data_IF_452365287857
#
_entry.id   IF_452365287857
#
_cell.length_a   1.000
_cell.length_b   1.000
_cell.length_c   1.000
_cell.angle_alpha   90.00
_cell.angle_beta   90.00
_cell.angle_gamma   90.00
#
_symmetry.space_group_name_H-M   'P 1'
#
loop_
_entity.id
_entity.type
_entity.pdbx_description
1 polymer ?
#
# COMPACT_ATOMS: atom_id res chain seq x y z
N UNK A 1 3.65 5.21 -17.11
CA UNK A 1 2.46 5.29 -16.28
C UNK A 1 2.60 6.39 -15.04
N UNK A 2 1.07 6.96 -14.69
CA UNK A 2 1.07 7.33 -13.28
C UNK A 2 0.29 6.57 -12.29
N UNK A 3 1.49 5.34 -11.43
CA UNK A 3 0.91 4.60 -10.73
C UNK A 3 0.26 5.34 -9.53
N UNK A 4 1.15 6.60 -9.55
CA UNK A 4 0.93 7.05 -7.79
C UNK A 4 -0.61 7.97 -8.29
N UNK A 5 -1.17 8.20 -9.19
CA UNK A 5 -2.23 8.74 -9.76
C UNK A 5 -3.55 7.91 -9.36
N UNK A 6 -3.66 6.75 -9.90
CA UNK A 6 -4.56 5.47 -9.80
C UNK A 6 -4.63 5.01 -8.44
N UNK A 7 -3.45 5.49 -7.95
CA UNK A 7 -3.52 5.01 -5.92
C UNK A 7 -4.58 5.94 -5.58
N UNK A 8 -4.24 6.79 -6.01
CA UNK A 8 -5.13 8.24 -5.46
C UNK A 8 -6.37 8.21 -5.63
N UNK A 9 -6.74 7.68 -7.07
CA UNK A 9 -8.26 7.65 -7.70
C UNK A 9 -9.05 6.54 -6.80
N UNK A 10 -8.21 5.66 -6.54
CA UNK A 10 -8.51 4.04 -5.26
C UNK A 10 -8.93 4.93 -3.90
N UNK A 11 -7.63 5.22 -3.30
CA UNK A 11 -7.75 5.88 -1.98
C UNK A 11 -8.35 7.03 -1.74
N UNK A 12 -8.72 7.96 -2.04
CA UNK A 12 -8.83 9.24 -2.35
C UNK A 12 -7.55 10.21 -1.78
N UNK A 13 -7.15 11.47 -2.00
CA UNK A 13 -6.42 12.04 -2.04
C UNK A 13 -5.93 12.19 0.09
N UNK A 14 -6.58 11.17 0.61
CA UNK A 14 -6.12 11.10 2.54
C UNK A 14 -4.73 10.28 2.88
N UNK A 15 -4.13 10.63 1.89
CA UNK A 15 -3.29 8.95 1.80
C UNK A 15 -1.89 9.52 2.70
N UNK A 16 -0.78 8.91 3.04
CA UNK A 16 0.61 8.80 3.01
C UNK A 16 1.14 7.82 2.36
N UNK A 17 2.62 7.45 2.53
CA UNK A 17 3.66 6.81 2.43
C UNK A 17 3.97 6.33 3.64
N UNK A 18 3.85 5.10 4.07
CA UNK A 18 3.38 4.03 5.12
C UNK A 18 5.06 3.44 5.21
N UNK A 19 5.30 2.69 3.87
CA UNK A 19 6.48 1.63 4.00
C UNK A 19 7.14 1.48 2.52
N UNK A 20 8.74 0.89 2.71
CA UNK A 20 9.00 0.80 1.05
C UNK A 20 9.75 -1.12 1.84
N UNK A 21 9.95 -1.36 0.49
CA UNK A 21 10.65 -3.37 0.96
C UNK A 21 11.71 -3.19 -0.42
N UNK A 22 12.67 -3.83 -0.39
CA UNK A 22 13.21 -4.50 -1.49
C UNK A 22 13.46 -6.12 -1.42
N UNK A 23 12.70 -6.70 -1.89
CA UNK A 23 12.54 -7.75 -1.57
C UNK A 23 13.28 -9.22 -2.52
N UNK A 24 13.82 -9.95 -2.47
CA UNK A 24 14.91 -10.80 -3.17
C UNK A 24 14.56 -11.90 -2.76
N UNK A 25 13.91 -13.52 -3.37
CA UNK A 25 13.62 -14.54 -3.60
C UNK A 25 14.96 -15.13 -4.39
N UNK A 26 15.18 -16.24 -3.62
CA UNK A 26 16.03 -17.12 -3.95
C UNK A 26 15.97 -17.98 -4.98
N UNK A 27 16.49 -18.59 -5.67
CA UNK A 27 16.44 -19.54 -6.53
C UNK A 27 16.69 -20.88 -5.73
N UNK A 28 16.07 -22.03 -6.10
CA UNK A 28 15.88 -23.37 -5.39
C UNK A 28 15.93 -23.35 -3.61
N UNK A 29 15.61 -22.16 -2.98
CA UNK A 29 16.49 -22.32 -1.45
C UNK A 29 15.05 -23.32 -0.70
N UNK A 30 14.38 -24.24 -1.41
CA UNK A 30 13.25 -24.61 -0.41
C UNK A 30 12.74 -24.41 0.22
N UNK A 31 11.90 -23.19 0.24
CA UNK A 31 11.07 -22.14 0.34
C UNK A 31 9.74 -22.41 -0.21
N UNK A 32 8.89 -22.88 0.79
CA UNK A 32 7.32 -23.66 0.23
C UNK A 32 6.40 -22.35 -0.40
N UNK A 33 6.52 -21.28 -0.16
CA UNK A 33 5.58 -20.30 -0.14
C UNK A 33 4.71 -20.18 1.24
N UNK A 34 3.76 -19.08 1.07
CA UNK A 34 2.76 -19.18 2.33
C UNK A 34 2.14 -17.88 1.62
N UNK A 35 0.75 -17.46 2.01
CA UNK A 35 -0.52 -16.42 2.23
C UNK A 35 -0.89 -15.94 2.71
N UNK A 36 -1.22 -15.17 2.73
CA UNK A 36 -1.94 -14.10 3.91
C UNK A 36 -2.14 -12.70 3.05
N UNK A 37 -3.02 -11.83 4.17
CA UNK A 37 -3.60 -10.19 4.12
C UNK A 37 -2.08 -9.13 4.70
N UNK A 38 -2.30 -8.03 4.61
CA UNK A 38 -1.29 -7.32 5.07
C UNK A 38 -1.75 -6.60 6.29
N UNK A 39 -1.08 -6.13 7.19
CA UNK A 39 -1.41 -4.99 8.51
C UNK A 39 -2.03 -6.00 9.13
N UNK A 40 -1.47 -7.50 9.44
CA UNK A 40 -1.58 -8.25 10.91
C UNK A 40 -3.00 -8.61 11.34
N UNK A 41 -3.16 -9.03 12.41
CA UNK A 41 -4.23 -9.43 12.77
C UNK A 41 -5.44 -8.13 12.61
N UNK A 42 -4.99 -6.92 13.33
CA UNK A 42 -6.22 -6.01 13.05
C UNK A 42 -6.86 -5.84 11.78
N UNK A 43 -5.81 -5.40 10.62
CA UNK A 43 -5.69 -5.26 9.19
C UNK A 43 -6.89 -6.34 8.64
N UNK A 44 -6.18 -7.27 8.69
CA UNK A 44 -7.09 -8.71 8.25
C UNK A 44 -8.31 -8.52 8.34
N UNK A 45 -9.12 -8.23 9.83
CA UNK A 45 -10.01 -7.98 9.96
C UNK A 45 -11.24 -6.55 9.05
N UNK A 46 -10.37 -5.99 8.53
CA UNK A 46 -11.08 -5.02 7.80
C UNK A 46 -11.12 -5.19 5.96
N UNK A 47 -12.23 -5.52 5.91
CA UNK A 47 -12.65 -5.49 4.04
C UNK A 47 -12.73 -4.44 3.36
N UNK A 48 -12.43 -3.99 1.91
CA UNK A 48 -12.66 -3.28 1.62
C UNK A 48 -14.20 -4.09 0.78
N UNK A 49 -15.01 -3.07 0.59
CA UNK A 49 -16.45 -3.56 -0.22
C UNK A 49 -16.54 -2.34 -0.94
N UNK A 50 -17.43 -2.71 -2.33
CA UNK A 50 -17.63 -1.71 -3.40
C UNK A 50 -17.55 -0.06 -3.04
N UNK A 51 -18.22 -0.06 -1.75
CA UNK A 51 -18.40 1.82 -1.41
C UNK A 51 -17.50 2.04 -0.68
N UNK A 52 -15.97 1.26 -0.33
CA UNK A 52 -14.91 1.51 0.57
C UNK A 52 -14.08 1.60 0.44
N UNK A 53 -12.59 3.07 0.99
CA UNK A 53 -11.43 3.12 0.14
C UNK A 53 -10.89 2.03 1.11
N UNK A 54 -9.77 1.36 0.72
CA UNK A 54 -8.88 0.49 1.55
C UNK A 54 -8.32 1.44 2.09
N UNK A 55 -7.93 0.93 3.36
CA UNK A 55 -6.70 1.19 4.49
C UNK A 55 -5.33 1.32 3.74
N UNK A 56 -4.91 0.65 3.19
CA UNK A 56 -3.48 0.66 2.35
C UNK A 56 -3.55 -0.15 1.28
N UNK A 57 -2.83 0.12 0.09
CA UNK A 57 -2.78 0.32 -1.50
C UNK A 57 -1.06 0.00 -1.52
N UNK A 58 -0.67 -1.39 -1.86
CA UNK A 58 0.47 -1.55 -2.48
C UNK A 58 0.86 -1.29 -3.55
N UNK A 59 1.93 -0.98 -4.41
CA UNK A 59 2.14 -0.74 -5.21
C UNK A 59 4.28 -1.53 -5.62
N UNK A 60 3.49 -3.21 -6.17
CA UNK A 60 4.77 -3.66 -6.16
C UNK A 60 5.54 -3.79 -7.65
N UNK A 61 6.66 -3.19 -7.86
CA UNK A 61 7.37 -3.17 -9.02
C UNK A 61 8.45 -4.48 -9.33
N UNK A 62 8.21 -5.63 -10.30
CA UNK A 62 9.50 -6.23 -10.91
C UNK A 62 10.79 -5.84 -11.05
N UNK A 63 11.32 -6.24 -10.64
CA UNK A 63 12.75 -5.77 -11.15
C UNK A 63 13.58 -6.97 -11.88
N UNK A 64 13.26 -8.17 -11.94
CA UNK A 64 13.04 -9.25 -12.83
C UNK A 64 12.16 -9.73 -13.79
N UNK A 65 12.32 -10.36 -14.79
CA UNK A 65 11.11 -10.88 -15.36
C UNK A 65 10.59 -12.26 -14.50
N UNK A 66 9.66 -12.44 -14.50
CA UNK A 66 8.59 -13.78 -14.13
C UNK A 66 8.24 -14.46 -15.19
N UNK A 67 8.31 -15.09 -16.14
CA UNK A 67 7.67 -15.77 -17.10
C UNK A 67 7.12 -17.13 -16.85
N UNK A 68 7.14 -17.70 -15.51
CA UNK A 68 7.03 -18.91 -15.18
C UNK A 68 6.41 -19.53 -13.93
N UNK A 69 5.36 -20.17 -13.47
CA UNK A 69 4.92 -20.51 -12.27
C UNK A 69 6.02 -21.08 -11.22
N UNK A 70 5.94 -20.90 -10.05
CA UNK A 70 6.60 -21.20 -8.65
C UNK A 70 8.18 -20.67 -9.23
N UNK A 71 8.07 -19.38 -10.00
CA UNK A 71 9.23 -18.54 -10.01
C UNK A 71 9.48 -17.48 -8.84
N UNK A 72 8.86 -17.67 -7.65
CA UNK A 72 8.82 -16.95 -6.31
C UNK A 72 7.68 -15.78 -6.92
N UNK A 73 6.56 -16.75 -7.63
CA UNK A 73 5.45 -15.63 -7.98
C UNK A 73 4.74 -14.79 -7.23
N UNK A 74 4.80 -13.62 -7.40
CA UNK A 74 3.19 -12.67 -6.15
C UNK A 74 1.73 -13.57 -6.62
N UNK A 75 1.43 -14.44 -5.55
CA UNK A 75 0.49 -14.75 -6.02
C UNK A 75 -0.38 -14.40 -4.99
N UNK A 76 -1.79 -14.34 -5.93
CA UNK A 76 -2.76 -14.14 -5.03
C UNK A 76 -4.10 -14.73 -5.49
N UNK A 77 -5.42 -14.35 -4.46
CA UNK A 77 -6.74 -14.86 -4.74
C UNK A 77 -7.84 -14.05 -5.57
N UNK A 78 -8.11 -13.72 -6.63
CA UNK A 78 -9.08 -12.90 -7.06
C UNK A 78 -10.27 -12.79 -6.74
N UNK A 79 -10.76 -11.99 -6.05
CA UNK A 79 -11.89 -11.57 -5.47
C UNK A 79 -11.62 -11.53 -3.91
N UNK A 80 -10.93 -12.31 -3.28
CA UNK A 80 -10.97 -12.50 -1.98
C UNK A 80 -10.41 -11.10 -0.90
N UNK A 81 -10.30 -10.35 -1.58
CA UNK A 81 -10.50 -8.54 -0.79
C UNK A 81 -11.64 -8.71 -0.02
N UNK A 82 -13.08 -8.95 -0.25
CA UNK A 82 -14.15 -8.93 -0.08
C UNK A 82 -14.28 -10.13 0.48
N UNK A 83 -13.79 -10.70 1.57
CA UNK A 83 -13.82 -12.60 2.09
C UNK A 83 -13.08 -12.12 3.38
N UNK A 84 -13.69 -12.99 4.57
CA UNK A 84 -12.35 -13.05 5.67
C UNK A 84 -11.47 -13.56 5.09
N UNK A 85 -10.60 -14.02 5.45
CA UNK A 85 -9.38 -14.29 5.25
C UNK A 85 -9.45 -15.64 6.57
N UNK A 86 -9.14 -16.98 6.25
CA UNK A 86 -9.31 -18.32 7.18
C UNK A 86 -8.26 -18.72 7.78
N UNK A 87 -8.49 -18.19 9.27
CA UNK A 87 -8.00 -18.26 9.99
C UNK A 87 -7.34 -19.78 11.26
N UNK A 88 -7.82 -20.36 10.76
CA UNK A 88 -7.96 -21.58 11.03
C UNK A 88 -6.54 -22.62 10.47
N UNK A 89 -5.59 -23.49 10.89
CA UNK A 89 -4.46 -23.82 10.62
C UNK A 89 -4.87 -24.98 9.39
N UNK A 90 -5.70 -25.41 9.42
CA UNK A 90 -6.10 -26.97 8.40
C UNK A 90 -6.69 -25.96 6.84
N UNK A 91 -6.89 -24.64 7.09
CA UNK A 91 -7.55 -23.72 5.94
C UNK A 91 -7.02 -22.84 5.58
N UNK A 92 -5.49 -22.48 6.39
CA UNK A 92 -4.98 -21.78 5.60
C UNK A 92 -4.72 -21.40 4.18
N UNK A 93 -4.63 -21.01 3.22
CA UNK A 93 -4.49 -21.06 1.99
C UNK A 93 -3.06 -21.03 1.77
N UNK A 94 -2.39 -21.99 0.71
CA UNK A 94 -1.08 -21.46 0.20
C UNK A 94 -1.21 -21.34 -1.34
N UNK A 95 0.24 -21.24 -2.36
CA UNK A 95 -0.18 -20.50 -3.47
C UNK A 95 -0.22 -21.20 -4.36
N UNK A 96 -0.46 -23.01 -4.18
CA UNK A 96 -0.83 -23.32 -5.04
C UNK A 96 -2.54 -24.39 -4.68
N UNK A 97 -3.16 -23.62 -3.90
CA UNK A 97 -4.58 -23.87 -3.25
C UNK A 97 -5.66 -23.44 -4.64
N UNK A 98 -6.94 -24.25 -4.49
CA UNK A 98 -7.83 -23.71 -5.85
C UNK A 98 -8.17 -22.24 -5.60
N UNK A 99 -8.21 -21.49 -6.63
CA UNK A 99 -8.08 -20.23 -6.83
C UNK A 99 -6.95 -19.42 -6.23
N UNK A 100 -6.39 -20.08 -6.66
CA UNK A 100 -4.55 -19.23 -6.69
C UNK A 100 -4.24 -19.10 -7.98
N UNK A 101 -3.80 -17.46 -8.21
CA UNK A 101 -3.22 -17.45 -9.39
C UNK A 101 -2.06 -17.03 -9.09
N UNK A 102 -0.69 -17.26 -9.50
CA UNK A 102 0.28 -17.17 -9.56
C UNK A 102 0.83 -15.89 -11.12
N UNK A 103 1.48 -14.53 -10.20
CA UNK A 103 1.17 -13.80 -11.53
C UNK A 103 2.44 -13.50 -12.37
N UNK A 104 2.61 -13.62 -13.83
CA UNK A 104 3.17 -13.12 -14.41
C UNK A 104 4.05 -11.78 -14.76
N UNK A 105 5.25 -11.57 -15.32
CA UNK A 105 5.43 -10.30 -15.71
C UNK A 105 6.61 -9.91 -15.99
N UNK A 106 7.04 -8.75 -16.83
CA UNK A 106 8.37 -8.55 -16.58
C UNK A 106 9.08 -7.21 -16.38
N UNK A 107 10.15 -7.37 -16.08
CA UNK A 107 10.85 -6.08 -15.15
C UNK A 107 10.23 -4.90 -15.71
N UNK A 108 10.00 -3.94 -14.81
CA UNK A 108 9.36 -2.63 -14.97
C UNK A 108 7.69 -2.83 -15.21
N UNK A 109 6.96 -3.75 -15.10
CA UNK A 109 5.69 -4.20 -14.30
C UNK A 109 5.98 -4.09 -13.28
N UNK A 110 4.30 -3.38 -12.58
CA UNK A 110 3.89 -2.87 -11.05
C UNK A 110 2.22 -3.89 -10.90
N UNK A 111 2.65 -4.61 -9.78
CA UNK A 111 1.19 -5.12 -9.63
C UNK A 111 0.94 -4.40 -8.30
N UNK A 112 -0.61 -3.49 -8.62
CA UNK A 112 -1.21 -2.66 -7.83
C UNK A 112 -2.61 -3.58 -6.88
N UNK A 113 -2.49 -3.70 -5.10
CA UNK A 113 -3.24 -4.38 -4.18
C UNK A 113 -3.67 -4.15 -2.86
N UNK A 114 -4.82 -4.02 -2.92
CA UNK A 114 -5.63 -3.51 -1.26
C UNK A 114 -4.76 -4.70 -0.33
N UNK A 115 -4.90 -4.13 1.06
CA UNK A 115 -3.81 -4.65 2.00
C UNK A 115 -5.10 -5.82 2.04
N UNK A 116 -6.34 -6.36 1.99
CA UNK A 116 -7.00 -7.03 2.38
C UNK A 116 -7.12 -7.99 1.23
N UNK A 117 -6.42 -8.20 0.28
CA UNK A 117 -6.47 -9.28 -0.43
C UNK A 117 -5.69 -10.37 -0.32
N UNK A 118 -6.26 -11.75 -0.56
CA UNK A 118 -5.25 -12.64 0.05
C UNK A 118 -3.71 -13.16 -1.21
N UNK A 119 -2.74 -12.45 -0.41
CA UNK A 119 -1.75 -12.76 -1.40
C UNK A 119 -0.31 -13.50 -0.55
N UNK A 120 0.45 -13.58 -1.39
CA UNK A 120 1.90 -14.04 -0.67
C UNK A 120 2.80 -14.95 -1.62
N UNK A 121 4.13 -15.05 -2.04
CA UNK A 121 5.11 -15.44 -2.94
C UNK A 121 4.89 -17.27 -3.14
N UNK A 122 5.18 -17.54 -3.65
CA UNK A 122 5.21 -18.86 -4.91
C UNK A 122 6.26 -19.66 -4.26
N UNK A 123 7.13 -20.64 -4.26
CA UNK A 123 8.49 -21.11 -4.42
C UNK A 123 9.02 -20.85 -5.20
N UNK A 124 10.38 -20.47 -5.01
CA UNK A 124 11.70 -20.15 -6.14
C UNK A 124 12.21 -21.39 -6.77
N UNK A 125 11.79 -22.57 -7.96
CA UNK A 125 12.40 -23.62 -8.35
C UNK A 125 13.64 -22.82 -9.48
N UNK A 126 13.12 -21.53 -9.54
CA UNK A 126 14.54 -21.22 -10.98
C UNK A 126 15.94 -21.57 -10.52
N UNK A 127 16.40 -21.31 -10.97
CA UNK A 127 18.47 -20.63 -10.86
C UNK A 127 18.81 -19.50 -10.19
N UNK A 128 17.35 -18.46 -10.74
CA UNK A 128 17.91 -17.29 -10.72
C UNK A 128 16.75 -16.59 -9.49
N UNK A 129 17.44 -15.56 -8.42
CA UNK A 129 16.51 -14.69 -7.74
C UNK A 129 15.28 -13.61 -8.52
N UNK A 130 14.24 -13.95 -7.64
CA UNK A 130 13.55 -12.77 -7.92
C UNK A 130 13.52 -11.78 -7.55
N UNK A 131 13.46 -10.71 -7.89
CA UNK A 131 13.96 -8.75 -7.32
C UNK A 131 13.01 -7.97 -7.73
N UNK A 132 11.92 -7.77 -6.03
CA UNK A 132 11.15 -6.83 -6.36
C UNK A 132 11.16 -5.39 -5.28
N UNK A 133 10.97 -4.06 -5.43
CA UNK A 133 10.89 -3.45 -4.92
C UNK A 133 9.31 -2.89 -4.86
N UNK A 134 8.64 -2.34 -3.47
CA UNK A 134 7.59 -2.12 -3.18
C UNK A 134 7.17 -1.33 -2.55
N UNK A 135 5.99 0.00 -2.84
CA UNK A 135 5.59 0.85 -1.93
C UNK A 135 4.42 0.43 -1.33
N UNK A 136 4.14 1.02 -0.20
CA UNK A 136 2.90 0.96 0.27
C UNK A 136 2.52 2.11 0.95
N UNK A 137 1.21 2.47 1.01
CA UNK A 137 0.68 4.07 0.88
C UNK A 137 -0.70 3.25 2.04
N UNK A 138 -0.60 4.02 2.71
CA UNK A 138 -1.90 4.16 3.92
C UNK A 138 -2.94 5.49 4.38
N UNK A 139 -4.05 5.41 4.19
CA UNK A 139 -5.11 6.72 4.91
C UNK A 139 -4.28 7.57 5.75
N UNK A 140 -4.03 8.29 5.89
CA UNK A 140 -3.42 9.49 6.57
C UNK A 140 -3.25 8.61 8.39
N UNK A 141 -4.64 8.57 9.02
CA UNK A 141 -4.80 7.99 10.17
C UNK A 141 -4.28 6.54 10.58
N UNK A 142 -3.25 5.82 9.85
CA UNK A 142 -2.72 5.03 9.57
C UNK A 142 -1.17 5.46 10.26
N UNK A 143 -0.88 4.74 11.37
CA UNK A 143 0.72 5.29 11.85
C UNK A 143 1.81 4.84 10.27
N UNK A 144 2.47 5.38 10.02
CA UNK A 144 3.77 4.83 9.61
C UNK A 144 4.20 3.38 9.72
N UNK A 145 4.95 2.62 8.47
CA UNK A 145 5.56 1.50 9.06
C UNK A 145 6.88 1.59 9.17
N UNK A 146 7.68 2.63 8.58
CA UNK A 146 9.15 2.94 8.32
C UNK A 146 9.43 3.73 8.98
N UNK A 147 8.84 4.75 9.55
CA UNK A 147 9.31 5.67 10.14
C UNK A 147 8.57 5.86 11.92
N UNK A 148 9.60 5.95 12.61
CA UNK A 148 9.25 6.18 14.01
C UNK A 148 8.83 7.19 14.58
N UNK A 149 9.83 8.16 13.69
CA UNK A 149 9.80 9.59 14.13
C UNK A 149 9.67 10.58 12.77
N UNK A 150 9.74 11.49 12.92
CA UNK A 150 9.87 13.08 11.66
C UNK A 150 10.96 12.56 10.90
N UNK A 151 10.44 12.42 9.54
CA UNK A 151 11.54 11.91 8.48
C UNK A 151 12.75 12.97 8.47
N UNK A 152 14.35 12.71 8.44
CA UNK A 152 15.06 13.87 8.53
C UNK A 152 14.89 14.64 7.23
N UNK A 153 15.44 16.37 7.72
CA UNK A 153 15.05 16.85 6.58
C UNK A 153 16.23 17.15 5.33
N UNK A 154 16.82 16.68 5.18
CA UNK A 154 18.29 16.25 4.01
C UNK A 154 17.56 14.95 3.42
N UNK A 155 16.56 14.47 3.78
CA UNK A 155 15.46 13.38 2.87
C UNK A 155 13.98 14.52 2.06
N UNK A 156 13.78 15.20 3.09
CA UNK A 156 12.73 16.22 2.57
C UNK A 156 13.38 17.16 1.16
N UNK A 157 14.14 17.68 1.57
CA UNK A 157 14.93 18.65 0.72
C UNK A 157 14.89 18.36 -0.74
N UNK A 158 14.97 16.62 -0.84
CA UNK A 158 15.17 16.15 -1.97
C UNK A 158 13.76 15.58 -2.55
N UNK A 159 12.85 16.04 -1.62
CA UNK A 159 11.65 16.04 -2.12
C UNK A 159 10.73 16.87 -2.77
N UNK A 160 9.59 16.62 -3.73
CA UNK A 160 8.85 17.73 -4.12
C UNK A 160 7.61 17.66 -3.31
N UNK A 161 6.80 18.90 -3.39
CA UNK A 161 6.25 19.02 -2.04
C UNK A 161 4.91 17.98 -2.05
N UNK A 162 4.36 17.08 -2.87
CA UNK A 162 3.47 15.84 -2.22
C UNK A 162 4.49 14.96 -2.34
N UNK A 163 5.73 14.49 -2.68
CA UNK A 163 6.44 13.93 -1.86
C UNK A 163 6.96 13.72 -0.51
N UNK A 164 7.02 15.07 -0.32
CA UNK A 164 7.24 15.78 1.28
C UNK A 164 5.91 15.71 2.49
N UNK A 165 4.83 15.80 1.68
CA UNK A 165 3.18 15.75 2.24
C UNK A 165 2.84 14.17 2.25
N UNK A 166 3.52 12.94 1.66
CA UNK A 166 3.15 11.82 1.62
C UNK A 166 4.32 11.09 2.57
N UNK A 167 5.45 11.78 3.12
CA UNK A 167 6.25 11.53 4.09
C UNK A 167 5.91 12.25 5.31
N UNK A 168 4.85 12.61 5.65
CA UNK A 168 4.21 13.21 6.82
C UNK A 168 4.23 14.91 6.88
N UNK A 169 5.00 15.83 5.71
CA UNK A 169 5.02 16.82 5.93
C UNK A 169 3.85 17.84 6.36
N UNK A 170 3.27 18.05 7.06
CA UNK A 170 2.24 18.54 7.00
C UNK A 170 1.52 19.78 6.76
N UNK A 171 2.71 20.41 6.59
CA UNK A 171 2.80 22.37 6.35
C UNK A 171 2.66 22.88 7.12
N UNK A 172 2.79 22.15 8.46
CA UNK A 172 2.65 22.92 9.85
C UNK A 172 2.60 22.20 10.99
N UNK A 173 3.56 22.57 12.30
CA UNK A 173 4.24 22.24 13.46
C UNK A 173 2.93 21.17 13.86
N UNK A 174 3.50 19.83 14.29
CA UNK A 174 2.24 18.91 14.71
C UNK A 174 1.56 19.29 15.62
N UNK A 175 0.19 19.19 16.16
CA UNK A 175 -0.54 19.01 16.90
C UNK A 175 -1.01 17.87 16.87
N UNK A 176 -2.09 17.41 18.90
CA UNK A 176 -2.36 16.18 18.70
C UNK A 176 -4.20 16.08 17.66
N UNK A 177 -4.07 15.14 16.71
CA UNK A 177 -4.89 15.06 15.85
C UNK A 177 -4.60 15.35 14.62
N UNK A 178 -3.39 15.63 14.24
CA UNK A 178 -2.78 16.02 12.78
C UNK A 178 -3.24 15.08 11.82
N UNK A 179 -3.15 14.17 12.03
CA UNK A 179 -3.49 12.49 11.25
C UNK A 179 -4.69 12.19 11.29
N UNK A 180 -5.36 12.67 12.09
CA UNK A 180 -7.17 12.63 12.12
C UNK A 180 -7.98 13.57 11.49
N UNK A 181 -7.43 14.74 11.54
CA UNK A 181 -7.57 16.39 10.64
C UNK A 181 -6.84 16.50 10.18
N UNK A 182 -7.01 16.04 8.82
CA UNK A 182 -5.64 16.25 7.72
C UNK A 182 -5.19 18.09 7.64
N UNK A 183 -4.03 18.16 7.05
CA UNK A 183 -3.89 19.38 6.70
C UNK A 183 -4.31 20.14 5.34
N UNK A 184 -5.18 21.30 5.94
CA UNK A 184 -6.28 22.10 4.81
C UNK A 184 -5.71 21.93 3.12
N UNK A 185 -4.68 21.75 3.01
CA UNK A 185 -3.95 21.56 1.70
C UNK A 185 -4.13 20.30 1.22
N UNK A 186 -4.44 19.31 2.07
CA UNK A 186 -3.97 17.97 1.34
C UNK A 186 -5.08 17.57 -0.12
N UNK A 187 -5.90 17.74 -0.16
CA UNK A 187 -6.31 17.50 -1.54
C UNK A 187 -5.31 18.49 -2.68
N UNK A 188 -4.67 19.82 -2.56
CA UNK A 188 -4.36 20.27 -3.25
C UNK A 188 -2.65 19.92 -3.50
N UNK A 189 -2.56 19.05 -2.59
CA UNK A 189 -0.90 19.00 -2.39
C UNK A 189 -1.02 17.65 -3.25
N UNK A 190 -1.58 17.13 -2.74
CA UNK A 190 -2.16 15.71 -3.33
C UNK A 190 -2.23 15.34 -5.11
N UNK A 191 -3.15 15.79 -5.32
CA UNK A 191 -3.84 16.11 -7.10
C UNK A 191 -2.99 17.00 -7.34
N UNK A 192 -1.94 17.96 -6.75
CA UNK A 192 -1.26 18.60 -7.75
C UNK A 192 -2.07 19.71 -8.26
N UNK A 193 -3.45 20.73 -7.56
CA UNK A 193 -4.31 21.26 -8.13
C UNK A 193 -4.66 22.17 -6.84
N UNK A 194 -4.00 23.76 -7.13
CA UNK A 194 -3.50 24.96 -6.10
C UNK A 194 -5.06 25.07 -6.14
N UNK A 195 -5.96 24.82 -6.95
CA UNK A 195 -7.52 25.45 -6.88
C UNK A 195 -8.40 24.32 -5.93
N UNK A 196 -7.67 23.36 -4.98
CA UNK A 196 -8.56 22.26 -4.79
C UNK A 196 -8.43 22.62 -3.24
N UNK A 197 -9.53 22.91 -2.21
CA UNK A 197 -9.67 22.43 -0.83
C UNK A 197 -9.95 21.41 -0.45
N UNK A 198 -9.91 20.85 0.72
CA UNK A 198 -10.36 19.46 1.17
C UNK A 198 -11.61 19.47 0.96
N UNK A 199 -12.51 18.49 0.68
CA UNK A 199 -13.61 18.23 -0.09
C UNK A 199 -14.72 17.79 0.98
N UNK A 200 -13.88 17.14 2.41
CA UNK A 200 -14.80 16.57 3.37
C UNK A 200 -14.55 17.21 4.57
N UNK A 201 -13.90 18.33 4.95
CA UNK A 201 -13.70 18.63 5.69
C UNK A 201 -15.08 19.99 5.93
N UNK A 202 -15.85 19.93 6.98
CA UNK A 202 -16.77 20.92 7.06
C UNK A 202 -16.91 22.39 6.82
N UNK A 203 -17.23 22.85 6.30
CA UNK A 203 -16.62 24.82 5.91
C UNK A 203 -17.01 24.97 7.65
N UNK A 204 -15.71 25.18 7.90
CA UNK A 204 -15.22 26.15 9.37
C UNK A 204 -16.70 27.25 9.57
N UNK A 205 -17.54 26.65 10.48
CA UNK A 205 -18.24 27.39 10.74
C UNK A 205 -17.57 28.82 11.64
N UNK A 206 -18.04 29.99 11.21
CA UNK A 206 -17.08 31.06 11.32
C UNK A 206 -17.41 31.14 12.77
N UNK A 207 -16.50 31.53 13.91
CA UNK A 207 -17.07 31.75 15.29
C UNK A 207 -18.42 32.90 14.84
N UNK A 208 -19.37 32.56 15.54
CA UNK A 208 -20.58 33.79 15.54
C UNK A 208 -20.01 34.56 16.37
N UNK A 209 -19.56 35.91 15.61
CA UNK A 209 -19.69 37.10 16.52
C UNK A 209 -20.78 37.22 17.38
N UNK A 210 -20.85 37.01 18.55
CA UNK A 210 -21.60 37.50 19.54
C UNK A 210 -22.00 39.23 19.55
#
# INVERSE_FOLDING_TARGET
PNVFDLIVDIMGPYLQFSMSQAIVRGGKDGFPGYTHTDGGEGQRLIRVTETSAPIAMKAMYLLTDVNDVDSGNFTVFPGSHMRSFPTTKERTPNPHAPGAVQLMGKAGDCYLFPHALWHGPAPNQMDIGRKTILYNYSQMFVRWYDYGAVVPEAILDKCTPRQRRLLGDLGYEFRPGSYFYVPEDQEAVIMQDETLTNSLQPPHLEPQRA
#
